data_IF_782556993187
#
_entry.id   IF_782556993187
#
_cell.length_a   1.000
_cell.length_b   1.000
_cell.length_c   1.000
_cell.angle_alpha   90.00
_cell.angle_beta   90.00
_cell.angle_gamma   90.00
#
_symmetry.space_group_name_H-M   'P 1'
#
loop_
_entity.id
_entity.type
_entity.pdbx_description
1 polymer ?
#
# COMPACT_ATOMS: atom_id res chain seq x y z
N UNK A 1 18.81 -11.06 -19.44
CA UNK A 1 17.72 -9.54 -20.10
C UNK A 1 17.10 -9.31 -18.31
N UNK A 2 17.46 -7.96 -17.96
CA UNK A 2 17.09 -7.97 -16.27
C UNK A 2 16.22 -7.17 -16.19
N UNK A 3 15.40 -6.99 -15.19
CA UNK A 3 14.35 -5.87 -14.86
C UNK A 3 14.88 -4.59 -14.75
N UNK A 4 14.41 -3.42 -14.84
CA UNK A 4 14.80 -2.29 -14.76
C UNK A 4 13.92 -1.12 -13.87
N UNK A 5 14.56 0.13 -13.33
CA UNK A 5 13.58 0.39 -12.44
C UNK A 5 13.44 1.97 -12.79
N UNK A 6 12.60 3.02 -12.49
CA UNK A 6 12.15 4.09 -12.85
C UNK A 6 11.56 4.49 -11.32
N UNK A 7 12.07 5.50 -10.87
CA UNK A 7 11.21 6.23 -9.76
C UNK A 7 11.24 7.72 -9.64
N UNK A 8 9.80 8.31 -9.50
CA UNK A 8 9.27 9.59 -9.45
C UNK A 8 9.03 9.74 -7.81
N UNK A 9 9.82 10.34 -7.06
CA UNK A 9 9.44 11.06 -5.51
C UNK A 9 8.12 12.23 -5.93
N UNK A 10 7.98 12.75 -6.69
CA UNK A 10 7.19 14.09 -7.22
C UNK A 10 6.49 13.65 -8.83
N UNK A 11 5.33 12.97 -8.33
CA UNK A 11 4.36 11.99 -9.17
C UNK A 11 4.19 12.97 -10.53
N UNK A 12 3.79 14.75 -10.14
CA UNK A 12 3.58 15.21 -11.28
C UNK A 12 4.78 15.85 -12.11
N UNK A 13 6.16 15.07 -11.98
CA UNK A 13 7.29 15.22 -12.64
C UNK A 13 6.89 14.15 -13.88
N UNK A 14 6.08 13.33 -13.99
CA UNK A 14 5.89 12.02 -14.97
C UNK A 14 5.16 12.67 -15.94
N UNK A 15 5.77 13.03 -17.34
CA UNK A 15 5.42 13.70 -18.62
C UNK A 15 4.16 13.67 -18.63
N UNK A 16 3.27 14.70 -18.90
CA UNK A 16 2.17 14.85 -19.25
C UNK A 16 1.27 14.20 -20.51
N UNK A 17 2.30 13.92 -21.55
CA UNK A 17 2.00 13.00 -22.49
C UNK A 17 2.05 11.91 -22.54
N UNK A 18 2.78 11.45 -21.16
CA UNK A 18 2.64 9.74 -20.82
C UNK A 18 1.92 9.12 -20.21
N UNK A 19 0.87 10.51 -19.33
CA UNK A 19 0.39 9.61 -18.11
C UNK A 19 -0.81 9.15 -18.69
N UNK A 20 -1.52 8.93 -19.56
CA UNK A 20 -2.53 8.42 -19.65
C UNK A 20 -2.25 6.99 -20.27
N UNK A 21 -1.34 6.62 -21.16
CA UNK A 21 -0.79 5.16 -21.61
C UNK A 21 -0.38 4.98 -20.43
N UNK A 22 0.28 5.21 -19.03
CA UNK A 22 0.72 4.91 -18.08
C UNK A 22 -0.13 4.95 -16.48
N UNK A 23 -0.98 5.34 -16.66
CA UNK A 23 -2.37 4.66 -16.19
C UNK A 23 -2.75 3.68 -16.30
N UNK A 24 -3.23 3.67 -17.95
CA UNK A 24 -3.78 2.47 -18.11
C UNK A 24 -3.14 1.18 -18.46
N UNK A 25 -1.69 1.46 -18.26
CA UNK A 25 -0.22 0.24 -17.73
C UNK A 25 -1.05 -0.29 -16.33
N UNK A 26 -0.88 0.48 -15.61
CA UNK A 26 -1.25 -0.15 -13.99
C UNK A 26 -2.44 -0.37 -13.98
N UNK A 27 -3.53 0.23 -14.58
CA UNK A 27 -4.68 -0.40 -14.22
C UNK A 27 -5.22 -1.74 -14.52
N UNK A 28 -4.15 -2.19 -16.02
CA UNK A 28 -3.95 -3.40 -16.35
C UNK A 28 -3.81 -4.68 -15.40
N UNK A 29 -2.34 -3.57 -14.91
CA UNK A 29 -1.64 -4.71 -14.32
C UNK A 29 -2.91 -4.84 -12.65
N UNK A 30 -3.56 -4.17 -12.17
CA UNK A 30 -4.41 -4.90 -11.14
C UNK A 30 -5.41 -5.33 -11.45
N UNK A 31 -6.39 -4.90 -12.86
CA UNK A 31 -6.89 -5.97 -13.15
C UNK A 31 -6.49 -7.53 -13.56
N UNK A 32 -5.36 -7.91 -13.27
CA UNK A 32 -4.75 -9.24 -13.23
C UNK A 32 -5.12 -9.90 -12.20
N UNK A 33 -4.96 -8.91 -10.72
CA UNK A 33 -4.92 -9.38 -9.24
C UNK A 33 -6.16 -8.96 -8.64
N UNK A 34 -6.69 -8.42 -9.33
CA UNK A 34 -8.03 -8.02 -9.07
C UNK A 34 -9.70 -8.30 -9.77
N UNK A 35 -10.73 -7.88 -9.60
CA UNK A 35 -12.01 -8.22 -10.06
C UNK A 35 -12.00 -5.94 -10.25
N UNK A 36 -12.14 -5.62 -10.96
CA UNK A 36 -12.69 -4.49 -11.15
C UNK A 36 -13.70 -4.18 -11.97
N UNK A 37 -14.61 -3.08 -11.23
CA UNK A 37 -15.73 -3.02 -11.85
C UNK A 37 -15.83 -1.51 -12.42
N UNK A 38 -14.74 -0.92 -11.74
CA UNK A 38 -14.65 0.39 -12.52
C UNK A 38 -12.73 1.02 -12.54
N UNK A 39 -11.68 1.33 -13.25
CA UNK A 39 -10.68 1.66 -13.22
C UNK A 39 -10.56 2.45 -12.05
N UNK A 40 -9.46 1.59 -11.36
CA UNK A 40 -8.85 2.22 -9.75
C UNK A 40 -7.66 3.46 -9.77
N UNK A 41 -7.05 3.86 -10.97
CA UNK A 41 -6.77 5.12 -11.05
C UNK A 41 -7.80 5.62 -12.50
N UNK A 42 -7.98 6.94 -12.48
CA UNK A 42 -8.89 7.72 -13.13
C UNK A 42 -8.24 9.36 -13.05
N UNK A 43 -8.67 10.10 -14.02
CA UNK A 43 -8.48 11.71 -14.23
C UNK A 43 -8.70 12.36 -13.32
N UNK A 44 -10.23 11.49 -12.53
CA UNK A 44 -10.45 12.37 -11.17
C UNK A 44 -9.77 11.52 -9.94
N UNK A 45 -9.66 10.48 -9.88
CA UNK A 45 -8.85 10.01 -8.63
C UNK A 45 -6.97 9.96 -9.50
N UNK A 46 -6.33 11.08 -9.38
CA UNK A 46 -4.92 10.23 -10.33
C UNK A 46 -3.50 10.42 -9.65
N UNK A 47 -2.65 9.49 -9.68
CA UNK A 47 -1.79 9.25 -8.71
C UNK A 47 -0.39 10.30 -9.68
N UNK A 48 -1.04 11.24 -10.28
CA UNK A 48 0.42 12.08 -10.67
C UNK A 48 0.45 13.40 -10.03
N UNK A 49 -0.23 13.52 -8.89
CA UNK A 49 -0.34 14.88 -8.27
C UNK A 49 1.19 15.11 -7.59
N UNK A 50 1.87 15.84 -6.74
CA UNK A 50 3.03 16.28 -6.62
C UNK A 50 3.16 15.69 -4.76
N UNK A 51 2.02 15.16 -4.32
CA UNK A 51 1.78 14.54 -2.95
C UNK A 51 2.01 12.97 -2.92
N UNK A 52 1.81 12.47 -4.32
CA UNK A 52 2.54 10.62 -4.54
C UNK A 52 3.83 11.13 -5.00
N UNK A 53 4.45 9.90 -5.12
CA UNK A 53 5.34 9.39 -5.48
C UNK A 53 5.09 8.11 -6.50
N UNK A 54 5.66 8.10 -7.41
CA UNK A 54 5.81 6.24 -8.64
C UNK A 54 6.96 5.77 -8.74
N UNK A 55 6.85 4.53 -8.84
CA UNK A 55 8.07 3.65 -8.71
C UNK A 55 7.38 2.27 -10.01
N UNK A 56 8.50 2.43 -10.74
CA UNK A 56 8.29 1.73 -11.87
C UNK A 56 8.61 0.70 -12.56
N UNK A 57 8.40 -0.71 -12.17
CA UNK A 57 9.56 -1.92 -12.90
C UNK A 57 9.27 -2.68 -14.30
N UNK A 58 10.04 -2.03 -14.91
CA UNK A 58 10.17 -2.75 -16.52
C UNK A 58 10.55 -4.57 -16.60
N UNK A 59 9.78 -4.61 -17.74
CA UNK A 59 10.90 -5.69 -18.47
C UNK A 59 10.39 -5.90 -19.96
N UNK A 60 11.60 -5.64 -20.67
CA UNK A 60 11.55 -5.62 -22.47
C UNK A 60 10.35 -4.39 -22.38
N UNK A 61 11.06 -3.11 -21.69
CA UNK A 61 10.21 -1.99 -21.70
C UNK A 61 8.41 -2.04 -21.50
N UNK A 62 7.89 -2.71 -20.93
CA UNK A 62 6.94 -2.93 -20.51
C UNK A 62 6.43 -2.78 -18.83
N UNK A 63 5.69 -1.99 -18.72
CA UNK A 63 5.61 -1.82 -16.52
C UNK A 63 5.09 -3.32 -16.60
N UNK A 64 5.71 -3.82 -15.27
CA UNK A 64 5.39 -4.96 -14.82
C UNK A 64 4.86 -5.20 -13.35
N UNK A 65 5.27 -4.28 -12.43
CA UNK A 65 4.78 -3.91 -11.13
C UNK A 65 4.99 -2.32 -11.16
N UNK A 66 3.86 -1.72 -10.02
CA UNK A 66 4.53 -0.28 -9.74
C UNK A 66 4.06 -0.62 -8.05
N UNK A 67 4.44 1.04 -7.84
CA UNK A 67 3.93 1.46 -6.30
C UNK A 67 3.75 3.00 -6.73
N UNK A 68 2.30 3.25 -6.14
CA UNK A 68 2.16 4.60 -6.03
C UNK A 68 2.00 4.81 -4.38
N UNK A 69 2.24 5.77 -3.78
CA UNK A 69 2.38 6.45 -2.66
C UNK A 69 2.30 7.38 -2.59
N UNK A 70 1.84 7.88 -1.12
CA UNK A 70 2.09 9.35 -0.58
C UNK A 70 2.91 9.98 0.39
N UNK A 71 3.48 10.47 0.69
CA UNK A 71 4.53 11.07 1.59
C UNK A 71 3.48 12.54 2.34
N UNK A 72 3.33 12.61 3.68
CA UNK A 72 2.76 13.41 4.56
C UNK A 72 3.43 13.68 5.90
N UNK A 73 3.08 14.62 6.64
CA UNK A 73 3.44 14.40 8.71
C UNK A 73 2.02 14.53 8.82
N UNK A 74 2.07 13.86 10.18
CA UNK A 74 0.61 13.73 10.91
C UNK A 74 1.62 13.63 12.23
N UNK A 75 0.78 14.18 12.96
CA UNK A 75 1.44 14.30 14.60
C UNK A 75 3.09 14.89 14.28
N UNK A 76 3.42 15.57 14.12
CA UNK A 76 4.72 16.03 13.58
C UNK A 76 5.77 15.13 13.00
N UNK A 77 5.25 14.01 12.83
CA UNK A 77 6.20 12.56 11.94
C UNK A 77 6.15 12.43 10.48
N UNK A 78 6.77 11.72 10.29
CA UNK A 78 6.63 11.55 8.71
C UNK A 78 5.93 10.61 8.76
N UNK A 79 4.94 10.28 7.54
CA UNK A 79 4.03 9.37 6.91
C UNK A 79 4.30 8.91 5.70
N UNK A 80 4.33 7.29 5.44
CA UNK A 80 4.47 6.80 4.00
C UNK A 80 2.83 5.98 3.97
N UNK A 81 2.21 6.43 2.92
CA UNK A 81 0.85 5.46 3.07
C UNK A 81 1.15 4.89 1.43
N UNK A 82 1.10 3.83 1.59
CA UNK A 82 1.05 2.95 0.31
C UNK A 82 -0.23 2.53 -0.76
N UNK A 83 -0.63 4.05 -1.57
CA UNK A 83 -1.53 3.81 -1.90
C UNK A 83 -1.80 2.83 -3.01
N UNK A 84 -1.30 2.23 -3.71
CA UNK A 84 -1.29 0.99 -4.72
C UNK A 84 -0.44 0.44 -5.26
N UNK A 85 -0.12 -0.66 -5.07
CA UNK A 85 1.26 -1.61 -5.47
C UNK A 85 0.81 -3.00 -5.80
N UNK A 86 1.00 -3.24 -7.05
CA UNK A 86 1.33 -4.40 -7.74
C UNK A 86 2.49 -5.12 -8.73
N UNK A 87 2.21 -6.48 -8.90
CA UNK A 87 3.34 -6.83 -9.64
C UNK A 87 2.34 -8.02 -10.84
N UNK A 88 2.24 -8.02 -11.65
CA UNK A 88 1.94 -8.96 -12.86
C UNK A 88 2.22 -10.41 -12.38
N UNK A 89 1.13 -11.46 -12.20
CA UNK A 89 1.34 -12.75 -11.87
C UNK A 89 2.52 -13.86 -12.09
N UNK A 90 2.91 -13.73 -13.21
CA UNK A 90 4.29 -14.16 -13.80
C UNK A 90 5.40 -13.43 -13.55
N UNK A 91 5.46 -12.47 -12.47
CA UNK A 91 6.43 -11.84 -12.25
C UNK A 91 6.58 -12.14 -10.31
N UNK A 92 5.47 -12.71 -9.88
CA UNK A 92 5.47 -12.45 -8.15
C UNK A 92 6.50 -13.38 -8.09
N UNK A 93 6.79 -13.22 -6.95
CA UNK A 93 7.78 -14.30 -6.01
C UNK A 93 9.20 -14.10 -6.54
N UNK A 94 9.63 -12.81 -7.04
CA UNK A 94 10.96 -12.85 -7.32
C UNK A 94 11.61 -11.57 -6.72
N UNK A 95 11.70 -11.26 -5.55
CA UNK A 95 11.68 -9.56 -4.48
C UNK A 95 11.20 -8.66 -5.15
N UNK A 96 10.04 -8.30 -6.24
CA UNK A 96 9.84 -7.15 -6.68
C UNK A 96 9.21 -6.35 -5.81
N UNK A 97 7.49 -6.53 -4.97
CA UNK A 97 7.27 -6.13 -3.80
C UNK A 97 7.70 -5.87 -3.48
N UNK A 98 8.79 -6.71 -2.42
CA UNK A 98 9.99 -5.86 -1.49
C UNK A 98 10.80 -4.82 -2.33
N UNK A 99 11.43 -4.90 -3.31
CA UNK A 99 12.34 -4.00 -3.97
C UNK A 99 11.07 -2.56 -4.17
N UNK A 100 9.82 -2.48 -4.55
CA UNK A 100 8.99 -1.33 -4.33
C UNK A 100 8.71 -1.08 -3.07
N UNK A 101 8.70 -2.10 -2.30
CA UNK A 101 8.32 -1.51 -0.29
C UNK A 101 9.70 -0.86 0.02
N UNK A 102 10.96 -0.91 -0.12
CA UNK A 102 12.41 -0.80 -0.18
C UNK A 102 12.39 0.87 -0.19
N UNK A 103 12.65 0.58 -2.22
CA UNK A 103 12.70 1.82 -2.52
C UNK A 103 11.60 3.28 -1.72
N UNK A 104 10.23 3.08 -1.76
CA UNK A 104 9.48 3.87 -1.12
C UNK A 104 9.88 4.48 0.05
N UNK A 105 10.51 3.67 0.83
CA UNK A 105 11.09 3.69 2.22
C UNK A 105 12.01 4.22 2.34
N UNK A 106 13.08 4.18 1.25
CA UNK A 106 14.13 5.13 1.02
C UNK A 106 14.12 6.59 0.64
N UNK A 107 13.50 6.80 -0.66
CA UNK A 107 12.78 7.67 -0.74
C UNK A 107 11.96 8.65 0.21
N UNK A 108 11.19 8.13 0.70
CA UNK A 108 10.73 8.57 2.43
C UNK A 108 11.43 8.62 3.03
N UNK A 109 12.86 8.47 3.47
CA UNK A 109 13.78 8.47 4.67
C UNK A 109 14.68 9.47 4.43
N UNK A 110 15.03 9.93 3.05
CA UNK A 110 15.36 11.11 2.38
C UNK A 110 14.91 12.27 3.50
N UNK A 111 13.60 12.50 3.61
CA UNK A 111 12.56 13.47 4.03
C UNK A 111 12.50 13.94 5.47
N UNK A 112 13.49 12.81 6.16
CA UNK A 112 13.59 12.63 7.63
C UNK A 112 14.80 14.03 7.78
N UNK A 113 14.43 14.53 8.99
CA UNK A 113 15.02 15.61 10.24
C UNK A 113 16.42 14.49 10.92
N UNK A 114 17.20 15.27 10.66
CA UNK A 114 18.22 14.78 11.86
C UNK A 114 18.05 14.08 13.11
N UNK A 115 16.84 14.56 13.46
CA UNK A 115 16.42 14.17 14.57
C UNK A 115 15.32 13.10 14.89
N UNK A 116 14.67 12.25 13.45
CA UNK A 116 14.06 11.86 13.14
C UNK A 116 14.73 10.51 13.34
N UNK A 117 14.11 9.16 13.69
CA UNK A 117 14.35 8.28 13.13
C UNK A 117 13.29 7.23 12.95
N UNK A 118 12.27 7.29 12.77
CA UNK A 118 11.28 6.34 12.87
C UNK A 118 10.20 7.10 11.33
N UNK A 119 9.56 6.34 11.06
CA UNK A 119 8.67 6.68 9.33
C UNK A 119 7.46 5.82 10.24
N UNK A 120 6.09 6.38 10.21
CA UNK A 120 5.19 5.81 10.20
C UNK A 120 4.51 4.73 8.41
N UNK A 121 4.35 3.74 8.51
CA UNK A 121 3.90 2.75 7.34
C UNK A 121 2.75 2.81 7.34
N UNK A 122 1.35 3.08 6.30
CA UNK A 122 0.71 2.85 6.33
C UNK A 122 -0.38 2.43 5.40
N UNK A 123 -0.57 1.42 5.38
CA UNK A 123 -1.22 1.05 4.22
C UNK A 123 -2.45 0.09 4.42
N UNK A 124 -3.48 0.02 3.30
CA UNK A 124 -4.97 -1.06 3.79
C UNK A 124 -4.88 -1.93 2.14
N UNK A 125 -4.97 -3.03 3.15
CA UNK A 125 -5.30 -4.71 2.87
C UNK A 125 -6.42 -5.64 3.19
N UNK A 126 -7.33 -6.28 2.19
CA UNK A 126 -7.55 -7.44 2.44
C UNK A 126 -6.85 -8.59 2.29
N UNK A 127 -5.43 -8.49 1.26
CA UNK A 127 -4.81 -9.13 0.86
C UNK A 127 -3.86 -10.04 1.82
N UNK A 128 -4.07 -11.37 2.71
CA UNK A 128 -3.27 -12.05 3.59
C UNK A 128 -1.32 -11.56 3.77
N UNK A 129 -1.27 -12.20 1.82
CA UNK A 129 0.08 -12.17 1.53
C UNK A 129 0.97 -10.52 2.02
N UNK A 130 0.14 -9.31 1.43
CA UNK A 130 0.46 -8.31 1.01
C UNK A 130 0.62 -7.76 2.75
N UNK A 131 -0.39 -7.81 3.39
CA UNK A 131 -0.18 -7.57 5.36
C UNK A 131 1.30 -8.50 6.00
N UNK A 132 1.32 -9.91 5.82
CA UNK A 132 2.08 -10.21 6.21
C UNK A 132 3.43 -10.08 5.16
N UNK A 133 3.54 -9.17 4.41
CA UNK A 133 4.71 -8.82 3.34
C UNK A 133 5.07 -7.65 4.22
N UNK A 134 4.05 -6.22 4.70
CA UNK A 134 4.56 -5.26 5.21
C UNK A 134 4.69 -5.30 6.95
N UNK A 135 3.82 -6.41 7.34
CA UNK A 135 4.26 -6.54 8.44
C UNK A 135 6.02 -6.89 9.28
N UNK A 136 6.63 -7.47 8.44
CA UNK A 136 8.05 -7.89 8.62
C UNK A 136 8.73 -7.23 8.77
N UNK A 137 8.64 -5.71 8.07
CA UNK A 137 9.51 -4.56 8.08
C UNK A 137 8.84 -3.43 8.97
N UNK A 138 7.88 -4.18 10.23
CA UNK A 138 7.66 -2.78 11.19
C UNK A 138 8.11 -3.37 12.34
N UNK A 139 8.64 -2.45 13.42
CA UNK A 139 8.84 -2.98 14.69
C UNK A 139 7.95 -2.69 15.69
N UNK A 140 6.58 -1.88 15.61
CA UNK A 140 5.47 -1.87 15.85
C UNK A 140 4.46 -1.77 14.82
N UNK A 141 3.19 -2.28 14.85
CA UNK A 141 2.39 -2.41 14.27
C UNK A 141 0.64 -2.88 14.62
N UNK A 142 -0.33 -1.89 14.07
CA UNK A 142 -1.63 -2.11 14.61
C UNK A 142 -2.52 -2.37 12.94
N UNK A 143 -3.33 -3.01 13.42
CA UNK A 143 -3.61 -4.42 13.93
C UNK A 143 -2.62 -5.25 14.10
N UNK A 144 -2.30 -5.84 15.16
CA UNK A 144 -1.24 -7.07 15.46
C UNK A 144 -2.46 -8.24 15.29
N UNK A 145 -2.15 -9.08 13.57
CA UNK A 145 -3.05 -10.50 13.91
C UNK A 145 -2.18 -11.55 14.53
N UNK A 146 -0.83 -11.10 14.50
CA UNK A 146 0.26 -12.45 15.66
C UNK A 146 0.32 -12.47 16.23
N UNK A 147 -0.07 -11.51 17.47
CA UNK A 147 0.16 -11.79 18.97
C UNK A 147 -1.02 -11.39 19.67
N UNK A 148 -2.34 -9.95 18.87
CA UNK A 148 -2.74 -9.34 19.77
C UNK A 148 -2.24 -8.55 20.25
N UNK A 149 -1.63 -8.04 20.22
CA UNK A 149 -0.85 -6.96 20.68
C UNK A 149 -1.51 -5.03 20.15
N UNK A 150 -1.96 -4.72 21.74
CA UNK A 150 -2.69 -3.20 21.06
C UNK A 150 -1.14 -2.29 21.45
N UNK A 151 -1.44 -1.18 20.87
CA UNK A 151 -0.58 -0.10 21.32
C UNK A 151 -1.40 1.00 20.36
N UNK A 152 -2.11 1.24 21.18
CA UNK A 152 -2.83 2.84 21.94
C UNK A 152 -2.27 4.57 20.60
N UNK A 153 -1.33 4.37 20.79
CA UNK A 153 -0.17 5.44 20.20
C UNK A 153 -0.66 4.98 18.76
N UNK A 154 -0.33 3.81 18.33
CA UNK A 154 -0.43 3.84 17.36
C UNK A 154 -1.64 3.23 16.21
N UNK A 155 -2.65 3.10 17.68
CA UNK A 155 -4.29 3.42 16.72
C UNK A 155 -4.53 4.80 16.58
N UNK A 156 -4.31 5.73 17.18
CA UNK A 156 -4.82 6.98 17.78
C UNK A 156 -3.90 7.47 16.05
N UNK A 157 -2.60 7.60 15.64
CA UNK A 157 -2.05 7.79 14.73
C UNK A 157 -2.63 7.14 13.49
N UNK A 158 -3.18 5.70 13.20
CA UNK A 158 -3.85 5.42 11.83
C UNK A 158 -5.43 6.22 11.79
N UNK A 159 -5.98 6.60 13.50
CA UNK A 159 -6.96 7.45 12.81
C UNK A 159 -6.99 8.81 12.38
N UNK A 160 -5.38 9.12 12.84
CA UNK A 160 -5.60 10.49 12.65
C UNK A 160 -5.31 10.20 10.58
N UNK A 161 -4.23 9.13 10.63
CA UNK A 161 -3.54 8.79 8.81
C UNK A 161 -5.10 8.64 8.27
N UNK A 162 -5.98 7.77 8.57
CA UNK A 162 -7.34 7.54 7.69
C UNK A 162 -8.31 8.82 7.62
N UNK A 163 -8.42 9.42 8.34
CA UNK A 163 -9.25 10.76 8.30
C UNK A 163 -8.69 11.79 7.42
N UNK A 164 -7.05 11.89 7.23
CA UNK A 164 -6.30 12.62 6.12
C UNK A 164 -6.33 12.12 5.06
N UNK A 165 -6.45 10.66 5.07
CA UNK A 165 -6.16 9.85 3.42
C UNK A 165 -8.10 9.67 2.94
N UNK A 166 -8.65 9.70 4.16
CA UNK A 166 -10.22 9.38 4.02
C UNK A 166 -11.13 10.24 3.89
N UNK A 167 -11.43 11.51 3.79
CA UNK A 167 -12.52 12.10 4.69
C UNK A 167 -13.70 11.51 4.63
N UNK A 168 -14.23 10.92 5.82
CA UNK A 168 -15.49 10.99 6.26
C UNK A 168 -15.45 9.41 6.17
N UNK A 169 -14.72 8.58 5.71
CA UNK A 169 -14.53 7.22 6.33
C UNK A 169 -14.53 6.62 7.57
N UNK A 170 -15.01 6.01 7.94
CA UNK A 170 -14.84 5.40 9.61
C UNK A 170 -13.72 4.35 9.32
N UNK A 171 -12.86 4.67 10.22
CA UNK A 171 -12.06 3.53 10.93
C UNK A 171 -12.66 3.12 12.22
N UNK A 172 -12.81 1.63 12.56
CA UNK A 172 -13.37 0.50 13.44
C UNK A 172 -11.94 0.62 14.46
N UNK A 173 -11.92 1.10 15.82
CA UNK A 173 -10.88 0.67 16.37
C UNK A 173 -11.51 -0.64 17.81
N UNK A 174 -10.26 -1.22 18.07
CA UNK A 174 -9.25 -1.52 18.08
C UNK A 174 -8.97 -2.42 16.47
N UNK A 175 -9.71 -3.12 16.04
CA UNK A 175 -9.17 -3.99 14.73
C UNK A 175 -8.96 -2.84 13.69
N UNK A 176 -8.80 -1.62 13.36
CA UNK A 176 -8.56 -0.84 12.35
C UNK A 176 -9.51 -1.32 10.94
N UNK A 177 -10.55 -1.44 10.90
CA UNK A 177 -10.88 -1.84 10.07
C UNK A 177 -11.98 -0.72 8.90
N UNK A 178 -11.73 -0.64 8.21
CA UNK A 178 -12.29 -0.06 7.07
C UNK A 178 -13.78 -0.34 6.34
N UNK A 179 -14.82 -0.07 6.63
CA UNK A 179 -15.95 -0.86 6.24
C UNK A 179 -16.04 -0.76 4.55
N UNK A 180 -16.29 -1.19 3.77
CA UNK A 180 -16.80 -0.86 2.13
C UNK A 180 -16.02 0.23 1.37
N UNK A 181 -14.58 0.30 1.70
CA UNK A 181 -13.43 0.82 1.35
C UNK A 181 -13.21 0.43 0.14
N UNK A 182 -13.41 -0.68 -0.50
CA UNK A 182 -13.20 -1.36 -1.91
C UNK A 182 -14.11 -1.34 -2.17
N UNK A 183 -15.28 -0.41 -2.60
CA UNK A 183 -16.98 -0.53 -3.18
C UNK A 183 -16.38 -0.89 -4.84
N UNK A 184 -14.97 -0.74 -5.51
CA UNK A 184 -14.90 -0.98 -6.69
C UNK A 184 -14.11 -2.03 -7.35
N UNK A 185 -13.18 -3.07 -6.52
CA UNK A 185 -12.56 -3.77 -6.48
C UNK A 185 -12.59 -4.70 -5.63
N UNK A 186 -12.63 -6.13 -6.22
CA UNK A 186 -12.59 -7.41 -5.48
C UNK A 186 -11.20 -8.35 -5.35
N UNK A 187 -10.84 -8.43 -4.41
CA UNK A 187 -9.49 -9.34 -4.38
C UNK A 187 -9.52 -10.65 -4.83
N UNK A 188 -8.94 -11.10 -5.95
CA UNK A 188 -9.17 -12.72 -6.58
C UNK A 188 -9.22 -13.98 -5.53
N UNK A 189 -8.77 -13.47 -4.59
CA UNK A 189 -8.06 -14.50 -3.54
C UNK A 189 -6.79 -15.47 -3.93
N UNK A 190 -5.93 -15.89 -3.14
CA UNK A 190 -4.68 -16.48 -3.74
C UNK A 190 -4.78 -18.03 -2.69
N UNK A 191 -4.36 -18.83 -2.83
CA UNK A 191 -3.94 -20.26 -1.85
C UNK A 191 -2.97 -19.65 -1.18
N UNK A 192 -3.32 -19.50 0.21
CA UNK A 192 -2.25 -19.26 1.30
C UNK A 192 -1.88 -20.73 2.16
N UNK A 193 -0.85 -20.84 2.69
CA UNK A 193 0.19 -21.59 3.23
C UNK A 193 0.74 -20.73 4.28
N UNK A 194 0.80 -22.36 5.68
CA UNK A 194 1.91 -21.41 6.93
C UNK A 194 1.27 -20.00 7.39
N UNK A 195 1.62 -19.65 7.85
CA UNK A 195 1.81 -17.67 8.58
C UNK A 195 0.42 -17.38 7.88
N UNK A 196 0.79 -17.26 6.38
CA UNK A 196 -0.27 -16.35 5.70
C UNK A 196 -2.15 -17.10 5.61
N UNK A 197 -2.08 -18.16 5.66
CA UNK A 197 -3.14 -18.83 6.44
C UNK A 197 -3.82 -18.60 7.58
N UNK A 198 -3.00 -18.75 9.11
CA UNK A 198 -3.58 -18.16 9.72
C UNK A 198 -4.47 -16.59 9.62
N UNK A 199 -3.15 -15.78 8.63
CA UNK A 199 -3.64 -14.70 8.58
C UNK A 199 -4.69 -14.35 7.82
N UNK A 200 -4.99 -15.08 6.77
CA UNK A 200 -5.97 -15.45 6.00
C UNK A 200 -7.21 -15.23 6.62
N UNK A 201 -7.48 -16.59 7.62
CA UNK A 201 -8.62 -17.22 8.63
C UNK A 201 -8.83 -15.63 9.45
N UNK A 202 -8.02 -15.15 10.29
CA UNK A 202 -8.12 -14.24 10.72
C UNK A 202 -8.91 -13.09 9.97
N UNK A 203 -8.26 -12.33 8.61
CA UNK A 203 -8.68 -11.65 7.70
C UNK A 203 -10.37 -11.86 7.23
N UNK A 204 -10.63 -13.39 7.42
CA UNK A 204 -12.40 -13.57 6.44
C UNK A 204 -12.88 -13.42 7.78
N UNK A 205 -12.81 -13.67 9.04
CA UNK A 205 -13.33 -13.72 10.35
C UNK A 205 -13.83 -12.28 10.44
N UNK A 206 -12.65 -11.34 10.79
CA UNK A 206 -13.18 -10.33 11.01
C UNK A 206 -13.51 -9.24 9.93
N UNK A 207 -13.46 -9.36 8.26
CA UNK A 207 -13.97 -8.52 7.62
C UNK A 207 -14.51 -9.49 6.21
N UNK A 208 -15.43 -10.42 6.60
CA UNK A 208 -16.02 -11.24 6.01
C UNK A 208 -16.62 -10.48 4.53
N UNK A 209 -17.15 -9.43 4.48
CA UNK A 209 -17.52 -8.96 3.57
C UNK A 209 -16.20 -8.38 2.46
N UNK A 210 -16.37 -8.94 0.87
CA UNK A 210 -15.20 -8.42 0.37
C UNK A 210 -14.73 -6.95 0.07
N UNK A 211 -15.84 -5.89 0.17
CA UNK A 211 -15.25 -4.62 0.17
C UNK A 211 -14.80 -3.92 1.13
N UNK A 212 -14.60 -4.73 2.43
CA UNK A 212 -13.69 -4.51 3.64
C UNK A 212 -12.16 -4.19 3.43
N UNK A 213 -11.71 -3.39 4.17
CA UNK A 213 -10.15 -3.46 4.45
C UNK A 213 -9.43 -3.32 5.89
N UNK A 214 -8.40 -4.16 5.95
CA UNK A 214 -7.81 -3.65 7.16
C UNK A 214 -7.14 -2.53 7.25
N UNK A 215 -7.23 -1.64 7.46
CA UNK A 215 -5.91 -0.04 7.58
C UNK A 215 -4.98 -0.66 8.82
N UNK A 216 -3.52 -0.52 8.17
CA UNK A 216 -2.55 -1.16 8.96
C UNK A 216 -1.29 0.43 9.50
N UNK A 217 -1.11 0.41 10.27
CA UNK A 217 -0.17 1.39 10.80
C UNK A 217 0.77 0.68 11.22
N UNK A 218 2.29 0.67 10.87
CA UNK A 218 3.69 0.78 11.70
C UNK A 218 4.69 1.67 11.93
N UNK A 219 5.70 0.87 12.80
CA UNK A 219 6.86 1.64 12.89
C UNK A 219 7.75 1.12 12.28
N UNK A 220 8.63 1.49 10.83
CA UNK A 220 9.49 0.94 10.03
C UNK A 220 10.52 0.73 10.93
N UNK A 221 11.05 -0.53 10.63
CA UNK A 221 12.77 -0.91 10.98
C UNK A 221 13.80 -0.49 9.81
N UNK A 222 14.25 0.69 10.04
CA UNK A 222 15.26 1.52 9.40
C UNK A 222 16.67 0.57 9.26
#
# INVERSE_FOLDING_TARGET
>A
MGYSAAAFADASEVPVARRSEMMEEMNAIIAKNWILYEPHWTSSRTPFEREFGIILLYFHNKIIAFSVYKRFRIGGMLALYRSGSEVLPQHQGRGLYHFLTATSIELTASDLQPEESEILYAWRTRNPIIWAANSKICSRLVPSLHDGVEDGELQEAATEICGALYPGQILETPAMIMRGCYDHIIHRGQKSRGTVAMIQDVIEREIPDPRDALFSVGIVRL
#
